data_IF_663886507028
#
_entry.id   IF_663886507028
#
_cell.length_a   1.000
_cell.length_b   1.000
_cell.length_c   1.000
_cell.angle_alpha   90.00
_cell.angle_beta   90.00
_cell.angle_gamma   90.00
#
_symmetry.space_group_name_H-M   'P 1'
#
loop_
_entity.id
_entity.type
_entity.pdbx_description
1 polymer ?
#
# COMPACT_ATOMS: atom_id res chain seq x y z
N UNK A 1 18.99 23.05 -13.21
CA UNK A 1 18.86 21.86 -14.28
C UNK A 1 17.10 21.09 -13.83
N UNK A 2 16.40 21.03 -14.99
CA UNK A 2 14.97 20.89 -14.71
C UNK A 2 14.70 19.43 -14.82
N UNK A 3 14.71 18.11 -14.29
CA UNK A 3 14.45 17.20 -14.28
C UNK A 3 13.07 16.87 -14.56
N UNK A 4 12.26 16.35 -15.90
CA UNK A 4 11.36 16.35 -16.51
C UNK A 4 10.82 14.83 -15.70
N UNK A 5 9.46 14.76 -14.83
CA UNK A 5 8.86 13.41 -14.84
C UNK A 5 7.78 13.47 -15.82
N UNK A 6 7.84 12.69 -16.37
CA UNK A 6 6.79 12.05 -17.45
C UNK A 6 6.38 10.94 -16.49
N UNK A 7 4.79 11.24 -16.93
CA UNK A 7 3.91 10.00 -16.42
C UNK A 7 4.23 9.01 -16.21
N UNK A 8 3.81 8.28 -14.89
CA UNK A 8 4.99 6.96 -14.61
C UNK A 8 5.19 6.48 -12.90
N UNK A 9 5.36 5.30 -12.74
CA UNK A 9 6.44 4.96 -11.19
C UNK A 9 7.02 3.98 -11.60
N UNK A 10 8.10 4.43 -10.72
CA UNK A 10 9.08 3.62 -10.63
C UNK A 10 8.89 2.79 -9.42
N UNK A 11 8.31 1.19 -9.46
CA UNK A 11 7.95 0.54 -8.66
C UNK A 11 9.14 -0.14 -7.44
N UNK A 12 9.40 0.01 -6.63
CA UNK A 12 10.69 -0.13 -5.69
C UNK A 12 10.92 -2.11 -6.00
N UNK A 13 12.16 -2.22 -6.35
CA UNK A 13 12.73 -3.50 -6.23
C UNK A 13 13.13 -3.74 -4.96
N UNK A 14 14.44 -5.02 -4.49
CA UNK A 14 14.50 -5.47 -3.48
C UNK A 14 15.95 -4.54 -3.74
N UNK A 15 16.62 -4.32 -4.36
CA UNK A 15 17.76 -3.52 -4.56
C UNK A 15 17.62 -2.40 -4.37
N UNK A 16 16.65 -1.64 -4.30
CA UNK A 16 16.02 -0.08 -4.07
C UNK A 16 16.22 0.22 -2.55
N UNK A 17 16.72 -1.12 -1.75
CA UNK A 17 16.44 -0.76 -0.13
C UNK A 17 17.91 -0.71 0.21
N UNK A 18 18.20 0.46 0.87
CA UNK A 18 19.37 0.52 2.26
C UNK A 18 19.11 -0.94 3.08
N UNK A 19 20.53 -1.34 2.95
CA UNK A 19 20.31 -2.65 3.49
C UNK A 19 20.63 -2.63 5.08
N UNK A 20 21.07 -1.73 5.57
CA UNK A 20 21.06 -1.46 7.07
C UNK A 20 20.13 -0.58 7.74
N UNK A 21 19.25 0.26 6.72
CA UNK A 21 17.79 1.16 7.49
C UNK A 21 16.53 0.62 6.77
N UNK A 22 16.74 -0.38 5.74
CA UNK A 22 15.33 -1.06 4.80
C UNK A 22 14.84 0.39 4.60
N UNK A 23 15.29 1.93 3.81
CA UNK A 23 14.79 2.35 3.43
C UNK A 23 14.88 2.85 2.13
N UNK A 24 13.75 2.82 1.34
CA UNK A 24 14.36 3.57 -0.09
C UNK A 24 15.03 4.02 -0.62
N UNK A 25 15.63 3.88 -1.43
CA UNK A 25 16.36 4.74 -1.92
C UNK A 25 16.37 5.01 -3.44
N UNK A 26 17.00 6.32 -4.05
CA UNK A 26 17.18 6.40 -5.32
C UNK A 26 15.89 6.86 -5.90
N UNK A 27 15.42 6.90 -7.45
CA UNK A 27 14.37 7.61 -7.99
C UNK A 27 12.75 6.94 -7.12
N UNK A 28 13.47 5.13 -7.11
CA UNK A 28 12.21 4.41 -6.52
C UNK A 28 11.55 5.47 -4.72
N UNK A 29 12.55 5.55 -4.11
CA UNK A 29 12.41 6.35 -2.62
C UNK A 29 11.67 7.50 -3.12
N UNK A 30 12.39 8.59 -3.74
CA UNK A 30 11.96 9.93 -4.11
C UNK A 30 10.97 9.63 -4.59
N UNK A 31 9.98 8.85 -6.00
CA UNK A 31 8.90 8.98 -5.61
C UNK A 31 7.63 8.23 -4.84
N UNK A 32 8.26 7.30 -4.01
CA UNK A 32 7.48 6.90 -3.11
C UNK A 32 7.14 7.80 -1.75
N UNK A 33 8.17 8.43 -1.63
CA UNK A 33 7.86 9.41 -0.41
C UNK A 33 7.24 10.73 -1.12
N UNK A 34 7.35 11.34 -2.38
CA UNK A 34 6.24 12.06 -2.93
C UNK A 34 4.69 11.92 -3.32
N UNK A 35 4.44 10.93 -3.12
CA UNK A 35 3.29 10.05 -3.49
C UNK A 35 2.45 9.77 -2.68
N UNK A 36 3.21 9.97 -1.03
CA UNK A 36 2.47 10.02 -0.13
C UNK A 36 2.68 11.14 0.48
N UNK A 37 3.16 11.98 0.81
CA UNK A 37 2.96 13.73 0.72
C UNK A 37 1.93 13.88 0.04
N UNK A 38 2.14 13.84 -1.15
CA UNK A 38 1.02 14.49 -1.81
C UNK A 38 -0.09 14.23 -1.48
N UNK A 39 -0.37 12.96 -1.34
CA UNK A 39 -1.76 11.98 -0.43
C UNK A 39 -2.17 13.15 0.46
N UNK A 40 -1.32 13.12 1.25
CA UNK A 40 -1.65 13.73 2.33
C UNK A 40 -1.62 15.37 2.95
N UNK A 41 -1.26 16.13 1.36
CA UNK A 41 -1.60 17.45 1.10
C UNK A 41 -2.66 17.62 0.45
N UNK A 42 -3.16 16.70 -0.35
CA UNK A 42 -4.83 16.84 -0.60
C UNK A 42 -6.14 16.37 0.62
N UNK A 43 -5.25 15.50 1.55
CA UNK A 43 -6.36 15.43 2.36
C UNK A 43 -6.63 16.17 3.31
N UNK A 44 -5.29 16.88 3.60
CA UNK A 44 -5.49 18.03 4.93
C UNK A 44 -6.59 19.47 4.07
N UNK A 45 -6.10 19.63 2.59
CA UNK A 45 -7.13 20.55 2.00
C UNK A 45 -8.47 20.20 2.37
N UNK A 46 -8.91 19.03 1.99
CA UNK A 46 -9.90 18.67 1.61
C UNK A 46 -10.39 18.71 3.78
N UNK A 47 -10.27 17.89 4.60
CA UNK A 47 -10.20 18.45 6.15
C UNK A 47 -10.38 20.04 6.39
N UNK A 48 -9.35 20.70 5.43
CA UNK A 48 -9.84 22.38 6.40
C UNK A 48 -10.70 22.72 5.31
N UNK A 49 -11.61 22.39 4.38
CA UNK A 49 -12.40 22.86 3.87
C UNK A 49 -14.03 22.02 4.78
N UNK A 50 -13.58 21.22 5.59
CA UNK A 50 -14.60 20.36 6.35
C UNK A 50 -15.22 19.30 5.65
N UNK A 51 -14.09 18.73 4.63
CA UNK A 51 -14.63 17.61 4.05
C UNK A 51 -13.71 16.75 4.93
N UNK A 52 -14.23 15.22 5.29
CA UNK A 52 -13.88 13.87 5.59
C UNK A 52 -13.40 13.70 4.43
N UNK A 53 -11.60 13.47 4.46
CA UNK A 53 -11.16 12.93 3.67
C UNK A 53 -10.42 11.37 4.18
N UNK A 54 -10.25 10.64 3.01
CA UNK A 54 -9.79 8.97 3.47
C UNK A 54 -8.70 8.43 2.45
N UNK A 55 -7.72 8.68 3.32
CA UNK A 55 -6.52 8.19 2.56
C UNK A 55 -6.05 6.33 3.00
N UNK A 56 -5.88 5.72 1.40
CA UNK A 56 -5.88 4.38 1.49
C UNK A 56 -4.58 4.03 1.03
N UNK A 57 -3.36 3.54 1.63
CA UNK A 57 -2.34 3.20 0.70
C UNK A 57 -1.78 1.91 1.31
N UNK A 58 -1.09 1.13 0.71
CA UNK A 58 0.42 -0.34 1.28
C UNK A 58 1.06 0.74 2.12
N UNK A 59 1.33 0.96 3.19
CA UNK A 59 2.41 1.96 3.77
C UNK A 59 3.72 0.48 3.87
N UNK A 60 4.72 0.25 3.19
CA UNK A 60 5.42 -0.22 2.94
C UNK A 60 6.79 0.36 4.13
N UNK A 61 7.52 -0.40 4.75
CA UNK A 61 8.81 0.45 5.08
C UNK A 61 9.01 1.73 5.87
N UNK A 62 9.48 2.84 5.74
CA UNK A 62 9.40 3.90 6.61
C UNK A 62 8.57 5.08 5.70
N UNK A 63 7.74 4.42 5.03
CA UNK A 63 6.02 5.41 4.17
C UNK A 63 5.44 6.02 5.15
N UNK A 64 5.66 5.79 6.71
CA UNK A 64 4.26 5.67 7.82
C UNK A 64 5.10 7.71 7.84
N UNK A 65 6.55 7.35 8.26
CA UNK A 65 6.83 9.14 8.74
C UNK A 65 6.76 10.08 7.40
N UNK A 66 7.21 9.02 6.34
CA UNK A 66 6.00 10.52 5.11
C UNK A 66 4.78 10.92 5.43
N UNK A 67 4.01 10.04 5.66
CA UNK A 67 2.77 10.17 5.86
C UNK A 67 2.45 11.18 6.95
N UNK A 68 3.17 11.04 7.85
CA UNK A 68 2.75 12.11 8.98
C UNK A 68 3.41 13.30 8.83
N UNK A 69 4.49 13.20 8.37
CA UNK A 69 5.12 14.68 7.98
C UNK A 69 4.00 16.10 7.77
N UNK A 70 3.15 15.50 6.83
CA UNK A 70 2.43 16.81 6.08
C UNK A 70 1.73 16.73 7.40
N UNK A 71 0.88 15.95 8.11
CA UNK A 71 -0.33 15.62 8.75
C UNK A 71 -0.29 16.37 10.50
N UNK A 72 0.97 16.55 11.07
CA UNK A 72 1.62 16.89 12.02
C UNK A 72 0.79 17.27 13.04
N UNK A 73 0.21 17.54 14.16
CA UNK A 73 -0.14 18.13 14.82
C UNK A 73 -2.14 17.86 14.64
N UNK A 74 -2.07 17.35 13.14
CA UNK A 74 -3.58 17.23 13.19
C UNK A 74 -4.49 15.53 13.87
N UNK A 75 -5.69 16.05 14.01
CA UNK A 75 -6.02 14.85 14.92
C UNK A 75 -6.81 13.65 13.15
N UNK A 76 -6.26 12.47 13.49
CA UNK A 76 -6.30 11.35 12.39
C UNK A 76 -7.22 10.15 12.62
N UNK A 77 -8.05 9.36 12.21
CA UNK A 77 -8.19 8.13 12.12
C UNK A 77 -7.58 6.97 11.77
N UNK A 78 -6.15 6.86 12.57
CA UNK A 78 -5.19 6.09 11.67
C UNK A 78 -5.52 4.57 11.70
N UNK A 79 -6.03 3.23 10.97
CA UNK A 79 -6.14 2.16 10.65
C UNK A 79 -5.30 1.41 9.76
N UNK A 80 -4.55 0.21 10.40
CA UNK A 80 -3.86 -0.49 9.87
C UNK A 80 -5.05 -1.89 9.57
N UNK A 81 -5.21 -2.31 8.39
CA UNK A 81 -5.42 -3.56 8.11
C UNK A 81 -4.51 -4.40 7.76
N UNK A 82 -4.49 -5.54 8.94
CA UNK A 82 -3.38 -6.75 9.05
C UNK A 82 -3.81 -7.72 8.95
N UNK A 83 -4.17 -8.07 7.39
CA UNK A 83 -4.66 -9.23 7.00
C UNK A 83 -3.63 -10.47 7.52
N UNK A 84 -3.51 -11.51 7.38
CA UNK A 84 -2.45 -12.64 7.27
C UNK A 84 -2.08 -13.08 6.01
N UNK A 85 -0.59 -12.89 5.38
CA UNK A 85 -0.20 -13.36 3.98
C UNK A 85 -1.05 -14.14 3.50
N UNK A 86 -1.54 -15.12 3.74
CA UNK A 86 -1.80 -16.40 2.87
C UNK A 86 -3.30 -15.74 2.05
N UNK A 87 -3.92 -15.07 3.19
CA UNK A 87 -5.28 -14.54 2.40
C UNK A 87 -4.93 -13.60 1.44
N UNK A 88 -4.15 -12.42 1.56
CA UNK A 88 -3.68 -11.69 1.01
C UNK A 88 -3.44 -12.34 -0.99
N UNK A 89 -2.40 -13.58 -0.70
CA UNK A 89 -2.19 -14.41 -1.67
C UNK A 89 -2.81 -14.90 -2.26
N UNK A 90 -3.89 -15.51 -1.53
CA UNK A 90 -5.37 -16.44 -1.88
C UNK A 90 -6.00 -14.86 -2.25
N UNK A 91 -6.32 -13.72 -2.38
CA UNK A 91 -6.94 -12.49 -2.85
C UNK A 91 -6.19 -12.32 -4.43
N UNK A 92 -4.83 -12.53 -4.13
CA UNK A 92 -4.26 -12.44 -5.37
C UNK A 92 -4.05 -13.54 -6.48
N UNK A 93 -4.65 -14.78 -6.24
CA UNK A 93 -4.86 -16.08 -6.86
C UNK A 93 -6.36 -16.05 -7.35
N UNK A 94 -7.50 -15.22 -6.64
CA UNK A 94 -8.47 -15.37 -7.09
C UNK A 94 -8.74 -14.21 -8.18
N UNK A 95 -8.07 -12.97 -8.26
CA UNK A 95 -7.87 -11.91 -9.34
C UNK A 95 -7.42 -12.38 -10.73
N UNK A 96 -6.67 -13.18 -10.68
CA UNK A 96 -5.79 -13.80 -11.55
C UNK A 96 -6.71 -14.40 -12.92
N UNK A 97 -8.21 -14.84 -12.90
CA UNK A 97 -9.08 -15.37 -13.71
C UNK A 97 -9.10 -13.42 -15.14
N UNK A 98 -9.56 -12.54 -14.12
CA UNK A 98 -10.11 -11.04 -14.37
C UNK A 98 -9.16 -10.59 -14.78
N UNK A 99 -7.96 -10.46 -14.39
CA UNK A 99 -6.62 -9.78 -14.69
C UNK A 99 -5.79 -10.39 -16.05
N UNK A 100 -6.15 -11.86 -16.65
CA UNK A 100 -5.64 -12.26 -17.81
C UNK A 100 -6.38 -12.32 -18.77
N UNK A 101 -7.77 -12.07 -18.07
CA UNK A 101 -8.80 -11.65 -19.58
C UNK A 101 -8.53 -10.38 -19.75
N UNK A 102 -8.30 -9.18 -18.73
CA UNK A 102 -8.04 -7.44 -19.11
C UNK A 102 -6.59 -7.87 -19.62
N UNK A 103 -6.22 -8.15 -19.54
CA UNK A 103 -4.34 -7.78 -20.50
C UNK A 103 -4.56 -8.87 -21.84
N UNK A 104 -5.36 -9.94 -22.16
CA UNK A 104 -5.61 -10.77 -23.44
C UNK A 104 -6.59 -9.78 -24.02
N UNK A 105 -7.44 -8.94 -23.79
CA UNK A 105 -8.15 -7.86 -23.89
C UNK A 105 -7.28 -6.70 -24.81
N UNK A 106 -6.52 -6.50 -23.69
CA UNK A 106 -5.78 -4.96 -24.04
C UNK A 106 -4.57 -4.73 -24.99
N UNK A 107 -4.09 -6.31 -24.79
CA UNK A 107 -2.48 -6.48 -25.81
C UNK A 107 -2.73 -7.59 -26.39
N UNK A 108 -4.05 -8.41 -26.29
CA UNK A 108 -3.84 -9.98 -27.49
C UNK A 108 -2.41 -10.04 -27.15
N UNK A 109 -2.05 -11.05 -28.46
CA UNK A 109 -0.67 -11.75 -28.56
C UNK A 109 0.95 -11.09 -28.46
N UNK A 110 0.45 -9.80 -28.15
CA UNK A 110 1.48 -8.56 -28.03
C UNK A 110 2.84 -9.05 -27.31
N UNK A 111 3.89 -9.36 -27.23
CA UNK A 111 5.21 -9.21 -26.06
C UNK A 111 4.65 -8.28 -25.52
N UNK A 112 4.17 -8.55 -24.23
CA UNK A 112 4.52 -6.98 -23.34
C UNK A 112 5.22 -7.41 -21.85
N UNK A 113 5.58 -6.55 -21.52
CA UNK A 113 6.24 -7.25 -20.15
C UNK A 113 5.37 -7.38 -18.86
N UNK A 114 4.07 -7.04 -18.90
CA UNK A 114 2.92 -7.22 -17.60
C UNK A 114 2.59 -8.39 -18.42
N UNK A 115 2.56 -8.63 -19.49
CA UNK A 115 1.72 -10.09 -19.49
C UNK A 115 2.42 -11.34 -19.34
N UNK A 116 4.14 -10.97 -19.54
CA UNK A 116 5.15 -11.98 -18.79
C UNK A 116 5.07 -12.06 -17.23
N UNK A 117 5.10 -10.91 -16.51
CA UNK A 117 4.92 -10.98 -15.14
C UNK A 117 3.41 -11.68 -14.65
N UNK A 118 2.34 -11.60 -15.56
CA UNK A 118 1.31 -12.10 -15.22
C UNK A 118 0.74 -13.20 -15.40
N UNK A 119 2.16 -14.22 -16.51
CA UNK A 119 2.23 -15.55 -16.75
C UNK A 119 2.68 -16.44 -15.55
N UNK A 120 4.13 -16.05 -15.34
CA UNK A 120 4.83 -15.76 -13.73
C UNK A 120 4.41 -15.91 -12.98
N UNK A 121 2.70 -14.93 -12.29
CA UNK A 121 2.40 -15.12 -10.95
C UNK A 121 1.18 -16.26 -11.33
N UNK A 122 0.71 -16.81 -12.54
CA UNK A 122 -0.18 -17.88 -12.94
C UNK A 122 0.64 -18.87 -12.99
N UNK A 123 1.78 -19.02 -13.06
CA UNK A 123 2.49 -20.74 -12.88
C UNK A 123 2.66 -20.34 -11.35
N UNK A 124 3.44 -19.24 -10.62
CA UNK A 124 3.48 -19.63 -8.93
C UNK A 124 2.57 -19.78 -8.54
N UNK A 125 1.07 -19.06 -8.56
CA UNK A 125 -0.19 -19.66 -7.71
C UNK A 125 -0.50 -20.84 -8.15
N UNK A 126 -0.34 -21.68 -9.09
CA UNK A 126 -0.56 -23.26 -9.71
C UNK A 126 0.61 -23.89 -9.21
N UNK A 127 2.09 -23.27 -8.78
CA UNK A 127 2.75 -24.45 -8.19
C UNK A 127 2.87 -23.93 -6.75
N UNK A 128 1.80 -23.45 -6.22
CA UNK A 128 1.69 -23.25 -4.49
C UNK A 128 2.81 -21.84 -4.03
N UNK A 129 3.33 -21.34 -5.00
CA UNK A 129 4.48 -20.67 -4.88
C UNK A 129 3.87 -19.24 -4.06
N UNK A 130 4.81 -18.38 -3.70
CA UNK A 130 4.15 -16.78 -3.34
C UNK A 130 4.12 -16.20 -4.69
N UNK A 131 3.12 -15.06 -4.67
CA UNK A 131 2.73 -14.62 -6.40
C UNK A 131 3.90 -13.37 -6.81
N UNK A 132 4.91 -12.86 -5.50
CA UNK A 132 5.77 -11.93 -5.56
C UNK A 132 6.68 -11.55 -4.31
N UNK A 133 7.55 -10.95 -5.02
CA UNK A 133 8.51 -10.69 -3.60
C UNK A 133 8.07 -10.05 -2.22
N UNK A 134 6.92 -9.32 -2.60
CA UNK A 134 6.52 -8.32 -2.08
C UNK A 134 5.60 -9.08 -0.14
N UNK A 135 5.17 -10.25 -0.89
CA UNK A 135 4.39 -11.37 -0.07
C UNK A 135 5.82 -11.49 1.70
N UNK A 136 6.57 -11.39 1.33
CA UNK A 136 7.54 -11.55 2.77
C UNK A 136 7.78 -10.20 3.52
N UNK A 137 7.69 -8.99 2.85
CA UNK A 137 8.28 -7.48 3.07
C UNK A 137 7.10 -7.15 3.92
N UNK A 138 5.26 -7.41 3.22
CA UNK A 138 4.44 -7.54 4.20
C UNK A 138 4.68 -7.91 5.54
N UNK A 139 5.09 -9.25 5.65
CA UNK A 139 5.07 -9.55 7.07
C UNK A 139 5.76 -8.69 7.78
N UNK A 140 6.85 -8.68 7.27
CA UNK A 140 8.18 -7.99 8.14
C UNK A 140 8.02 -6.38 8.49
N UNK A 141 7.13 -5.87 7.72
CA UNK A 141 6.87 -4.55 7.72
C UNK A 141 5.90 -4.20 8.92
N UNK A 142 5.09 -5.02 8.89
CA UNK A 142 4.04 -4.67 9.74
C UNK A 142 4.16 -4.69 11.13
N UNK A 143 5.09 -5.20 12.03
CA UNK A 143 6.01 -5.58 13.27
C UNK A 143 6.41 -3.89 13.02
N UNK A 144 7.05 -3.13 12.30
CA UNK A 144 7.59 -2.44 12.29
C UNK A 144 6.79 -1.11 12.57
N UNK A 145 5.83 -1.07 12.10
CA UNK A 145 4.90 0.10 12.40
C UNK A 145 4.97 0.67 13.91
N UNK A 146 4.36 1.64 13.97
CA UNK A 146 4.62 2.64 15.40
C UNK A 146 3.17 2.06 15.66
N UNK A 147 3.04 1.52 17.36
CA UNK A 147 1.67 0.89 17.86
C UNK A 147 0.83 2.46 17.65
N UNK A 148 0.25 3.14 16.38
CA UNK A 148 -0.43 4.17 16.56
C UNK A 148 -2.02 3.86 16.43
N UNK A 149 -3.08 4.69 16.54
CA UNK A 149 -4.42 4.10 15.92
C UNK A 149 -5.12 2.25 16.48
N UNK A 150 -5.93 2.35 15.43
CA UNK A 150 -6.27 1.15 15.03
C UNK A 150 -5.96 -0.08 14.72
N UNK A 151 -5.26 -0.93 15.02
CA UNK A 151 -4.63 -2.55 14.09
C UNK A 151 -6.23 -3.67 14.07
N UNK A 152 -6.91 -3.58 12.52
CA UNK A 152 -7.65 -4.84 12.65
C UNK A 152 -7.08 -5.63 11.68
N UNK A 153 -7.30 -7.03 12.02
CA UNK A 153 -6.90 -7.88 10.86
C UNK A 153 -8.35 -8.49 10.25
N UNK A 154 -8.80 -7.72 8.93
CA UNK A 154 -10.32 -8.03 8.24
C UNK A 154 -10.61 -9.90 7.51
N UNK A 155 -9.86 -10.60 8.69
CA UNK A 155 -10.17 -11.86 8.56
C UNK A 155 -11.98 -12.18 8.36
N UNK A 156 -11.84 -13.16 7.84
CA UNK A 156 -13.57 -12.96 7.73
C UNK A 156 -14.51 -12.45 7.74
N UNK A 157 -14.20 -11.17 7.88
CA UNK A 157 -15.34 -10.18 7.54
C UNK A 157 -15.50 -9.84 6.19
N UNK A 158 -16.17 -9.04 5.93
CA UNK A 158 -16.88 -8.57 4.53
C UNK A 158 -16.85 -7.12 4.52
N UNK A 159 -16.85 -5.99 3.41
CA UNK A 159 -16.89 -4.99 3.53
C UNK A 159 -17.22 -4.13 4.10
N UNK A 160 -18.54 -4.45 4.02
CA UNK A 160 -19.30 -3.76 5.09
C UNK A 160 -19.28 -3.73 6.70
N UNK A 161 -19.44 -5.68 7.10
CA UNK A 161 -18.79 -5.33 8.85
C UNK A 161 -17.20 -4.54 8.90
N UNK A 162 -16.41 -5.03 7.84
CA UNK A 162 -15.67 -4.45 8.26
C UNK A 162 -15.43 -2.65 8.26
N UNK A 163 -16.44 -1.95 7.68
CA UNK A 163 -16.88 -0.53 7.84
C UNK A 163 -17.17 -0.45 9.28
N UNK A 164 -18.38 -1.34 9.77
CA UNK A 164 -19.24 -1.36 10.90
C UNK A 164 -18.18 -1.54 11.86
N UNK A 165 -17.44 -2.16 11.64
CA UNK A 165 -16.34 -2.56 12.52
C UNK A 165 -15.34 -0.77 12.96
N UNK A 166 -15.07 -0.76 12.13
CA UNK A 166 -14.19 0.71 12.00
C UNK A 166 -15.05 2.04 12.48
N UNK A 167 -15.88 1.91 12.33
CA UNK A 167 -17.30 3.38 13.22
C UNK A 167 -17.49 2.66 14.25
N UNK A 168 -17.39 1.63 14.70
CA UNK A 168 -17.82 0.81 16.46
C UNK A 168 -16.69 1.48 16.93
N UNK A 169 -14.89 1.26 16.51
CA UNK A 169 -13.91 1.42 16.79
C UNK A 169 -13.22 2.66 17.02
N UNK A 170 -14.22 3.74 15.94
CA UNK A 170 -13.50 5.02 15.80
C UNK A 170 -12.36 5.57 16.60
N UNK A 171 -13.04 5.67 18.22
CA UNK A 171 -12.37 6.42 19.12
C UNK A 171 -10.90 5.66 19.14
N UNK A 172 -10.90 4.54 19.03
CA UNK A 172 -9.32 3.46 19.02
C UNK A 172 -8.43 4.32 17.73
N UNK A 173 -9.29 4.40 17.11
CA UNK A 173 -8.43 4.89 15.65
C UNK A 173 -7.87 6.55 15.53
N UNK A 174 -8.66 6.94 16.76
CA UNK A 174 -8.37 8.41 16.80
C UNK A 174 -6.74 9.04 17.36
N UNK A 175 -6.04 9.42 16.63
CA UNK A 175 -4.42 10.03 16.94
C UNK A 175 -4.51 11.35 16.47
N UNK A 176 -3.71 11.99 17.58
CA UNK A 176 -3.14 13.61 16.98
C UNK A 176 -1.72 13.10 16.85
N UNK A 177 -1.56 13.27 15.06
CA UNK A 177 -0.57 13.08 14.64
C UNK A 177 1.27 14.07 15.55
N UNK A 178 1.81 13.44 15.75
CA UNK A 178 2.89 13.77 16.35
C UNK A 178 4.37 13.38 15.88
N UNK A 179 4.86 13.93 15.24
CA UNK A 179 6.74 13.28 14.65
C UNK A 179 7.31 13.16 16.05
N UNK A 180 7.13 11.69 16.45
CA UNK A 180 7.87 11.28 17.61
C UNK A 180 9.65 11.74 17.60
#
# INVERSE_FOLDING_TARGET
>A
MQRLIVSGCRWAVPGDNDPDTGHLTGDAGVQYGLRIRNACLVAAAFADAGITAVVSDTIINEGFESLIEVLEGRQVHFVTLRPPVALLRQRGIDRLPEEVAFLAARYGDSDHPEAATLAERVRAAAEGRALNEFEEVVERGLDRLPPVGLRVDPSGLDPQDLVDLLLKRRAEAAWVVSAG
#
